data_IF_287896878158
#
_entry.id   IF_287896878158
#
_cell.length_a   1.000
_cell.length_b   1.000
_cell.length_c   1.000
_cell.angle_alpha   90.00
_cell.angle_beta   90.00
_cell.angle_gamma   90.00
#
_symmetry.space_group_name_H-M   'P 1'
#
loop_
_entity.id
_entity.type
_entity.pdbx_description
1 polymer ?
#
# COMPACT_ATOMS: atom_id res chain seq x y z
N UNK A 1 12.61 -3.55 -11.24
CA UNK A 1 14.05 -4.88 -10.53
C UNK A 1 14.88 -3.49 -10.51
N UNK A 2 16.05 -3.01 -9.75
CA UNK A 2 16.96 -2.29 -9.73
C UNK A 2 18.49 -2.73 -11.08
N UNK A 3 18.40 -2.20 -11.89
CA UNK A 3 19.26 -2.58 -13.01
C UNK A 3 20.79 -2.95 -12.06
N UNK A 4 21.25 -1.54 -11.28
CA UNK A 4 22.59 -1.78 -10.93
C UNK A 4 22.79 -2.89 -10.08
N UNK A 5 21.98 -3.61 -8.93
CA UNK A 5 21.94 -4.74 -8.76
C UNK A 5 21.91 -6.45 -9.39
N UNK A 6 21.38 -6.36 -10.93
CA UNK A 6 21.53 -7.14 -11.44
C UNK A 6 23.58 -7.09 -12.46
N UNK A 7 23.63 -5.95 -12.44
CA UNK A 7 25.07 -5.44 -13.04
C UNK A 7 26.01 -6.18 -11.91
N UNK A 8 25.94 -5.75 -11.02
CA UNK A 8 26.67 -6.06 -9.89
C UNK A 8 26.95 -7.52 -9.50
N UNK A 9 25.55 -8.12 -9.34
CA UNK A 9 25.21 -9.67 -9.58
C UNK A 9 26.02 -10.59 -10.85
N UNK A 10 26.05 -9.89 -12.03
CA UNK A 10 26.76 -10.54 -13.38
C UNK A 10 28.21 -10.34 -13.00
N UNK A 11 28.38 -9.07 -12.85
CA UNK A 11 30.24 -8.55 -12.01
C UNK A 11 30.52 -9.81 -11.03
N UNK A 12 29.69 -9.97 -10.16
CA UNK A 12 30.75 -11.11 -8.37
C UNK A 12 30.30 -12.46 -9.66
N UNK A 13 29.47 -12.83 -10.08
CA UNK A 13 29.43 -14.00 -11.29
C UNK A 13 29.98 -14.24 -11.43
N UNK A 14 30.93 -13.46 -12.73
CA UNK A 14 32.25 -13.43 -13.56
C UNK A 14 33.16 -13.76 -12.82
N UNK A 15 33.59 -12.45 -11.35
CA UNK A 15 34.78 -12.56 -10.64
C UNK A 15 34.89 -13.82 -10.00
N UNK A 16 34.03 -14.48 -9.76
CA UNK A 16 34.14 -15.95 -9.30
C UNK A 16 34.32 -16.91 -9.98
N UNK A 17 33.89 -16.68 -11.16
CA UNK A 17 34.08 -18.01 -12.28
C UNK A 17 35.55 -17.68 -12.83
N UNK A 18 36.02 -16.52 -13.04
CA UNK A 18 37.31 -16.19 -13.19
C UNK A 18 38.62 -16.18 -11.97
N UNK A 19 38.49 -17.01 -10.67
CA UNK A 19 38.98 -17.04 -9.79
C UNK A 19 39.72 -16.41 -9.32
N UNK A 20 39.46 -14.89 -9.63
CA UNK A 20 39.97 -13.75 -9.21
C UNK A 20 39.56 -13.14 -7.61
N UNK A 21 40.36 -13.90 -6.74
CA UNK A 21 40.17 -13.74 -5.05
C UNK A 21 39.68 -12.20 -4.84
N UNK A 22 40.51 -11.34 -5.37
CA UNK A 22 40.65 -9.97 -4.78
C UNK A 22 39.25 -8.93 -5.48
N UNK A 23 39.07 -9.51 -6.91
CA UNK A 23 38.10 -9.08 -7.92
C UNK A 23 37.03 -9.28 -7.50
N UNK A 24 36.67 -10.47 -6.24
CA UNK A 24 35.76 -11.11 -6.17
C UNK A 24 34.96 -10.55 -4.64
N UNK A 25 36.08 -10.13 -4.14
CA UNK A 25 35.81 -9.79 -2.82
C UNK A 25 35.57 -8.20 -3.11
N UNK A 26 36.01 -7.42 -3.72
CA UNK A 26 35.60 -5.97 -4.27
C UNK A 26 33.90 -6.20 -4.93
N UNK A 27 33.48 -7.14 -6.06
CA UNK A 27 32.26 -7.23 -6.42
C UNK A 27 31.02 -7.14 -5.46
N UNK A 28 31.83 -8.27 -4.15
CA UNK A 28 30.77 -8.62 -3.21
C UNK A 28 30.62 -7.67 -2.40
N UNK A 29 31.36 -6.96 -1.95
CA UNK A 29 31.31 -5.56 -0.94
C UNK A 29 30.46 -4.68 -1.65
N UNK A 30 30.95 -4.11 -2.87
CA UNK A 30 30.03 -3.20 -3.74
C UNK A 30 28.27 -3.91 -4.20
N UNK A 31 28.25 -4.77 -4.18
CA UNK A 31 26.93 -5.68 -4.49
C UNK A 31 25.98 -5.29 -3.32
N UNK A 32 26.79 -5.61 -1.92
CA UNK A 32 26.18 -5.34 -0.37
C UNK A 32 26.36 -4.35 -0.16
N UNK A 33 26.54 -3.23 -0.51
CA UNK A 33 26.53 -1.36 -0.50
C UNK A 33 24.91 -1.50 -1.64
N UNK A 34 25.01 -1.31 -2.41
CA UNK A 34 23.89 -1.42 -3.75
C UNK A 34 22.25 -1.92 -2.60
N UNK A 35 22.52 -3.30 -2.79
CA UNK A 35 21.28 -4.29 -2.01
C UNK A 35 20.97 -3.03 -0.90
N UNK A 36 21.71 -2.47 0.07
CA UNK A 36 21.59 -1.88 1.38
C UNK A 36 20.36 -0.44 0.74
N UNK A 37 21.08 0.19 -0.08
CA UNK A 37 20.96 1.35 -0.67
C UNK A 37 19.54 1.03 -1.10
N UNK A 38 19.42 0.16 -2.55
CA UNK A 38 18.07 -0.23 -3.14
C UNK A 38 17.42 -0.76 -1.89
N UNK A 39 17.09 -1.19 -1.02
CA UNK A 39 15.94 -1.93 0.18
C UNK A 39 15.80 -0.79 1.07
N UNK A 40 17.12 0.54 1.22
CA UNK A 40 16.26 1.83 2.03
C UNK A 40 15.21 2.56 1.09
N UNK A 41 15.81 2.68 -0.16
CA UNK A 41 15.40 3.41 -0.94
C UNK A 41 13.39 3.06 -1.36
N UNK A 42 13.71 1.99 -1.55
CA UNK A 42 12.51 1.07 -1.19
C UNK A 42 11.51 1.26 -0.21
N UNK A 43 12.17 1.05 1.00
CA UNK A 43 11.72 1.36 1.98
C UNK A 43 11.17 3.39 2.32
N UNK A 44 11.63 3.98 1.40
CA UNK A 44 11.47 5.48 1.93
C UNK A 44 10.29 5.94 0.70
N UNK A 45 10.34 5.00 -0.63
CA UNK A 45 9.18 5.12 -1.24
C UNK A 45 8.15 4.44 -0.86
N UNK A 46 7.96 3.47 -0.24
CA UNK A 46 6.80 2.90 0.85
C UNK A 46 5.95 4.07 1.59
N UNK A 47 7.22 4.29 2.27
CA UNK A 47 6.93 5.25 3.77
C UNK A 47 6.47 6.73 3.30
N UNK A 48 6.85 7.22 2.14
CA UNK A 48 6.42 8.35 1.84
C UNK A 48 5.05 9.29 1.53
N UNK A 49 4.35 8.02 0.80
CA UNK A 49 2.87 8.91 0.94
C UNK A 49 1.86 8.84 1.84
N UNK A 50 2.93 8.01 3.04
CA UNK A 50 1.68 7.98 4.72
C UNK A 50 2.34 9.17 5.10
N UNK A 51 3.30 10.11 5.16
CA UNK A 51 4.09 10.59 6.11
C UNK A 51 3.93 12.34 5.44
N UNK A 52 3.36 12.69 4.47
CA UNK A 52 3.05 13.77 3.92
C UNK A 52 1.79 14.17 3.54
N UNK A 53 0.98 14.93 4.43
CA UNK A 53 -0.15 15.29 4.17
C UNK A 53 -1.29 13.96 4.05
N UNK A 54 -2.39 14.80 4.91
CA UNK A 54 -3.51 13.42 5.05
C UNK A 54 -4.63 13.14 3.36
N UNK A 55 -3.63 13.45 2.93
CA UNK A 55 -3.69 13.16 0.99
C UNK A 55 -4.47 11.73 1.00
N UNK A 56 -6.04 11.73 0.98
CA UNK A 56 -5.94 9.71 0.38
C UNK A 56 -5.77 9.66 -0.70
N UNK A 57 -5.28 9.87 -1.49
CA UNK A 57 -5.08 9.34 -3.06
C UNK A 57 -3.86 9.60 -2.53
N UNK A 58 -2.53 9.60 -1.93
CA UNK A 58 -0.97 9.45 -1.52
C UNK A 58 -1.20 8.40 -0.76
N UNK A 59 -2.72 8.07 0.05
CA UNK A 59 -2.43 7.25 1.23
C UNK A 59 -3.10 5.68 0.32
N UNK A 60 -3.72 5.93 -0.88
CA UNK A 60 -4.20 4.48 -1.36
C UNK A 60 -3.08 4.19 -2.57
N UNK A 61 -2.00 5.19 -2.55
CA UNK A 61 -0.64 4.75 -3.30
C UNK A 61 0.05 4.25 -2.84
N UNK A 62 -0.01 4.55 -1.70
CA UNK A 62 0.93 3.86 -0.64
C UNK A 62 0.68 2.58 -0.15
N UNK A 63 -0.53 2.12 0.11
CA UNK A 63 -1.69 0.72 0.12
C UNK A 63 -1.44 0.14 -1.01
N UNK A 64 -1.59 0.68 -2.45
CA UNK A 64 -1.72 0.28 -3.36
C UNK A 64 -0.21 -0.77 -3.66
N UNK A 65 0.98 0.19 -3.71
CA UNK A 65 2.55 -0.29 -4.13
C UNK A 65 2.82 -1.40 -2.66
N UNK A 66 2.42 -1.25 -1.49
CA UNK A 66 2.50 -2.54 -0.74
C UNK A 66 1.66 -4.04 -0.70
N UNK A 67 1.00 -4.09 -1.43
CA UNK A 67 -0.11 -5.11 -1.76
C UNK A 67 0.07 -5.23 -2.88
N UNK A 68 0.44 -4.66 -4.29
CA UNK A 68 0.90 -4.97 -5.50
C UNK A 68 0.09 -4.64 -6.40
N UNK A 69 -1.40 -3.99 -5.38
CA UNK A 69 -2.56 -3.83 -6.14
C UNK A 69 -2.28 -3.33 -7.91
N UNK A 70 -2.31 -3.84 -8.77
CA UNK A 70 -2.85 -3.53 -10.13
C UNK A 70 -4.12 -3.37 -10.21
N UNK A 71 -4.19 -1.53 -10.10
CA UNK A 71 -5.69 -1.14 -11.12
C UNK A 71 -6.07 -1.98 -12.17
N UNK A 72 -6.69 -3.17 -11.79
CA UNK A 72 -7.98 -3.89 -13.41
C UNK A 72 -7.77 -2.69 -14.14
N UNK A 73 -7.37 -2.43 -14.92
CA UNK A 73 -7.74 -1.35 -16.16
C UNK A 73 -9.33 -1.53 -16.14
N UNK A 74 -10.47 -1.07 -16.01
CA UNK A 74 -11.46 -0.85 -15.97
C UNK A 74 -11.81 -1.29 -17.39
N UNK A 75 -12.32 -2.74 -16.90
CA UNK A 75 -13.27 -3.17 -18.01
C UNK A 75 -13.93 -1.93 -17.80
N UNK A 76 -14.80 -1.68 -19.35
CA UNK A 76 -15.65 -0.50 -19.30
C UNK A 76 -16.77 -1.49 -18.72
N UNK A 77 -17.01 -1.01 -17.20
CA UNK A 77 -18.12 -1.64 -16.92
C UNK A 77 -19.40 -1.64 -18.01
N UNK A 78 -20.20 -2.78 -18.28
CA UNK A 78 -20.75 -3.08 -19.26
C UNK A 78 -22.20 -1.72 -18.91
N UNK A 79 -21.97 -1.13 -19.00
CA UNK A 79 -23.17 0.21 -18.72
C UNK A 79 -24.37 -0.43 -19.42
N UNK A 80 -24.87 -1.34 -18.28
CA UNK A 80 -26.41 -0.93 -18.46
C UNK A 80 -27.23 -0.36 -18.02
N UNK A 81 -27.83 0.23 -18.48
CA UNK A 81 -28.66 1.61 -18.29
C UNK A 81 -29.50 1.27 -17.60
N UNK A 82 -30.32 0.12 -17.28
CA UNK A 82 -30.85 -0.40 -16.16
C UNK A 82 -30.50 -0.64 -14.70
N UNK A 83 -29.37 -0.85 -14.71
CA UNK A 83 -28.46 -0.81 -13.18
C UNK A 83 -28.71 0.53 -12.29
N UNK A 84 -28.61 1.68 -12.58
CA UNK A 84 -29.02 2.71 -11.58
C UNK A 84 -30.40 2.57 -11.18
N UNK A 85 -31.36 2.25 -11.75
CA UNK A 85 -33.04 2.55 -11.09
C UNK A 85 -32.68 0.57 -10.98
N UNK A 86 -32.44 0.03 -11.19
CA UNK A 86 -32.06 -1.05 -10.26
C UNK A 86 -32.11 -1.23 -8.52
N UNK A 87 -30.66 -0.52 -8.83
CA UNK A 87 -29.55 0.06 -7.20
C UNK A 87 -31.16 1.06 -6.52
N UNK A 88 -31.62 1.64 -7.14
CA UNK A 88 -32.51 3.02 -6.82
C UNK A 88 -34.01 1.80 -5.86
N UNK A 89 -34.25 1.02 -7.13
CA UNK A 89 -34.88 0.60 -6.36
C UNK A 89 -34.90 -0.79 -5.21
N UNK A 90 -33.23 -1.16 -5.21
CA UNK A 90 -32.58 -1.90 -4.26
C UNK A 90 -32.83 -1.40 -3.19
N UNK A 91 -32.38 -0.12 -3.31
CA UNK A 91 -32.38 0.95 -1.72
C UNK A 91 -33.69 1.54 -0.92
N UNK A 92 -34.32 1.77 -2.35
CA UNK A 92 -35.85 2.17 -2.33
C UNK A 92 -36.70 1.76 -1.32
N UNK A 93 -36.29 0.68 -1.58
CA UNK A 93 -37.61 -0.98 -0.72
C UNK A 93 -37.91 -0.76 0.90
N UNK A 94 -36.43 0.18 1.01
CA UNK A 94 -36.94 0.26 3.10
C UNK A 94 -37.44 0.83 3.44
N UNK A 95 -37.30 2.17 2.42
CA UNK A 95 -38.05 3.49 2.78
C UNK A 95 -39.70 3.43 2.33
N UNK A 96 -40.23 2.36 1.30
CA UNK A 96 -41.49 2.10 1.32
C UNK A 96 -42.28 1.24 1.95
N UNK A 97 -41.78 0.73 2.72
CA UNK A 97 -42.30 0.02 3.76
C UNK A 97 -42.30 0.20 5.04
N UNK A 98 -41.02 1.25 5.55
CA UNK A 98 -41.24 2.09 6.55
C UNK A 98 -41.94 2.89 6.82
N UNK A 99 -42.89 2.85 7.64
CA UNK A 99 -43.80 4.00 7.55
C UNK A 99 -43.61 4.36 9.24
N UNK A 100 -42.60 3.86 10.00
CA UNK A 100 -42.74 4.66 10.90
C UNK A 100 -41.67 6.07 10.62
N UNK A 101 -42.25 7.06 11.30
CA UNK A 101 -41.34 8.22 11.36
C UNK A 101 -40.21 8.38 12.01
N UNK A 102 -39.12 8.90 10.70
CA UNK A 102 -37.91 8.86 11.06
C UNK A 102 -37.11 9.12 12.29
N UNK A 103 -37.00 8.85 13.66
CA UNK A 103 -36.36 8.65 14.85
C UNK A 103 -35.14 8.52 14.94
N UNK A 104 -34.23 9.83 14.76
CA UNK A 104 -32.98 10.33 14.97
C UNK A 104 -32.45 9.50 15.76
N UNK A 105 -31.50 8.78 15.37
CA UNK A 105 -31.08 8.05 16.88
C UNK A 105 -30.07 8.88 17.41
N UNK A 106 -30.32 9.68 18.23
CA UNK A 106 -29.43 10.08 19.81
C UNK A 106 -28.19 9.42 19.88
N UNK A 107 -27.02 9.34 19.07
CA UNK A 107 -26.07 8.46 19.18
C UNK A 107 -25.33 9.21 20.45
N UNK A 108 -25.12 7.88 21.28
CA UNK A 108 -24.61 8.30 22.62
C UNK A 108 -23.24 8.97 23.11
N UNK A 109 -23.00 9.92 23.68
CA UNK A 109 -20.96 10.52 23.09
C UNK A 109 -20.09 9.64 22.71
N UNK A 110 -20.08 8.44 22.84
CA UNK A 110 -19.18 7.74 22.98
C UNK A 110 -18.85 7.06 21.37
N UNK A 111 -19.82 7.08 20.88
CA UNK A 111 -19.28 6.59 19.13
C UNK A 111 -19.06 7.69 18.39
N UNK A 112 -17.71 8.01 18.74
CA UNK A 112 -17.26 8.82 17.93
C UNK A 112 -16.68 8.12 16.32
N UNK A 113 -17.27 8.78 15.38
CA UNK A 113 -16.45 8.40 13.90
C UNK A 113 -15.36 8.07 14.00
N UNK A 114 -15.21 7.02 13.43
CA UNK A 114 -13.69 6.46 13.18
C UNK A 114 -12.97 7.61 12.65
N UNK A 115 -12.34 8.18 13.74
CA UNK A 115 -11.21 9.02 13.27
C UNK A 115 -10.16 8.36 13.01
N UNK A 116 -9.63 8.65 11.83
CA UNK A 116 -8.37 8.29 11.31
C UNK A 116 -7.11 9.39 11.56
N UNK A 117 -6.97 8.88 13.29
CA UNK A 117 -6.01 9.91 13.57
C UNK A 117 -4.63 9.68 13.03
N UNK A 118 -4.01 9.94 12.45
CA UNK A 118 -2.53 9.82 11.83
C UNK A 118 -1.45 9.18 12.98
N UNK A 119 -1.78 9.47 14.42
CA UNK A 119 -1.07 9.18 15.30
C UNK A 119 -1.26 7.48 16.06
N UNK A 120 -2.49 7.54 15.58
CA UNK A 120 -3.31 6.11 16.08
C UNK A 120 -2.20 4.79 15.07
N UNK A 121 -2.56 5.23 13.68
CA UNK A 121 -1.59 3.64 13.07
C UNK A 121 -0.57 3.99 13.17
N UNK A 122 0.53 5.15 13.28
CA UNK A 122 2.08 5.17 13.51
C UNK A 122 2.62 4.26 14.56
N UNK A 123 1.61 4.52 15.95
CA UNK A 123 1.63 3.60 17.44
C UNK A 123 1.62 1.74 16.89
N UNK A 124 0.47 1.94 15.83
CA UNK A 124 0.21 0.24 15.81
C UNK A 124 1.07 -0.34 14.71
N UNK A 125 1.73 0.67 14.15
CA UNK A 125 2.55 -0.13 13.06
C UNK A 125 4.09 -0.35 13.95
N UNK A 126 4.57 0.76 14.89
CA UNK A 126 5.85 0.63 15.49
C UNK A 126 5.51 -0.54 16.56
N UNK A 127 4.45 -1.07 16.88
CA UNK A 127 4.00 -2.23 17.87
C UNK A 127 4.62 -3.44 17.54
N UNK A 128 3.38 -3.33 15.82
CA UNK A 128 3.65 -4.58 15.42
C UNK A 128 5.51 -4.75 15.17
N UNK A 129 6.36 -3.90 14.56
CA UNK A 129 7.74 -3.85 14.31
C UNK A 129 8.18 -4.38 15.08
N UNK A 130 7.62 -4.07 16.34
CA UNK A 130 8.09 -4.65 17.81
C UNK A 130 8.53 -5.71 18.46
N UNK A 131 7.02 -6.24 18.17
CA UNK A 131 6.44 -7.62 17.95
C UNK A 131 6.91 -9.06 17.25
N UNK A 132 7.66 -8.86 16.18
CA UNK A 132 8.70 -9.54 15.63
C UNK A 132 10.34 -9.69 15.87
N UNK A 133 10.65 -9.44 16.95
CA UNK A 133 11.67 -9.65 17.54
C UNK A 133 11.96 -10.30 18.92
#
# INVERSE_FOLDING_TARGET
MNSEVHLLLRARDTAFKSGDTLAYSTARSNLKKVIRIAKRNYTQQIQDPFLHNNDPRRLWQGIQAITDYKSLNNSPAVSDATLPDEMNNFYARFDRDNMETAIKALLPPDDQVLTLSTFKTIFEFQQMASSLN
#
